data_IF_704166922426
#
_entry.id   IF_704166922426
#
_cell.length_a   1.000
_cell.length_b   1.000
_cell.length_c   1.000
_cell.angle_alpha   90.00
_cell.angle_beta   90.00
_cell.angle_gamma   90.00
#
_symmetry.space_group_name_H-M   'P 1'
#
loop_
_entity.id
_entity.type
_entity.pdbx_description
1 polymer ?
#
# COMPACT_ATOMS: atom_id res chain seq x y z
N UNK A 1 -51.60 26.49 -15.71
CA UNK A 1 -50.13 26.85 -16.02
C UNK A 1 -49.87 26.70 -14.94
N UNK A 2 -49.93 27.49 -13.44
CA UNK A 2 -49.16 28.14 -12.06
C UNK A 2 -49.05 26.83 -11.47
N UNK A 3 -49.49 25.75 -11.86
CA UNK A 3 -49.49 24.40 -10.85
C UNK A 3 -48.13 23.71 -11.40
N UNK A 4 -47.96 23.49 -12.99
CA UNK A 4 -47.46 22.80 -13.23
C UNK A 4 -45.79 23.16 -13.18
N UNK A 5 -45.81 24.35 -13.08
CA UNK A 5 -44.31 24.88 -13.02
C UNK A 5 -43.94 24.67 -11.67
N UNK A 6 -45.10 24.83 -10.29
CA UNK A 6 -44.60 24.40 -9.21
C UNK A 6 -44.03 22.95 -9.63
N UNK A 7 -44.84 22.11 -9.51
CA UNK A 7 -43.69 20.82 -9.38
C UNK A 7 -42.87 20.44 -10.17
N UNK A 8 -43.07 21.32 -11.42
CA UNK A 8 -41.15 20.85 -12.43
C UNK A 8 -40.03 21.79 -11.59
N UNK A 9 -40.69 22.58 -10.35
CA UNK A 9 -39.05 23.12 -9.73
C UNK A 9 -39.44 22.45 -8.69
N UNK A 10 -40.01 21.28 -8.03
CA UNK A 10 -39.95 20.60 -6.83
C UNK A 10 -39.33 19.54 -7.32
N UNK A 11 -39.72 18.50 -8.32
CA UNK A 11 -38.62 17.52 -9.03
C UNK A 11 -36.88 17.81 -9.28
N UNK A 12 -37.28 19.29 -10.33
CA UNK A 12 -35.68 19.75 -10.17
C UNK A 12 -34.78 19.61 -8.69
N UNK A 13 -35.61 20.45 -7.70
CA UNK A 13 -34.75 20.32 -6.38
C UNK A 13 -34.44 19.05 -5.86
N UNK A 14 -35.79 17.82 -5.88
CA UNK A 14 -35.08 16.62 -5.17
C UNK A 14 -34.33 16.12 -6.36
N UNK A 15 -34.14 16.35 -7.28
CA UNK A 15 -32.64 15.65 -8.25
C UNK A 15 -31.45 16.31 -7.48
N UNK A 16 -31.41 17.83 -7.31
CA UNK A 16 -30.38 18.39 -6.64
C UNK A 16 -30.11 17.35 -5.27
N UNK A 17 -30.90 17.28 -4.20
CA UNK A 17 -30.61 16.69 -3.29
C UNK A 17 -30.30 15.35 -3.17
N UNK A 18 -30.23 14.31 -4.70
CA UNK A 18 -29.98 13.49 -4.62
C UNK A 18 -28.14 12.85 -4.30
N UNK A 19 -27.46 13.69 -4.99
CA UNK A 19 -25.67 13.28 -5.07
C UNK A 19 -24.90 14.50 -4.35
N UNK A 20 -25.28 14.57 -2.99
CA UNK A 20 -24.15 15.03 -2.37
C UNK A 20 -23.76 13.73 -1.39
N UNK A 21 -22.86 12.54 -2.37
CA UNK A 21 -21.85 12.00 -1.69
C UNK A 21 -20.89 13.12 -1.04
N UNK A 22 -21.33 13.14 0.21
CA UNK A 22 -20.54 13.06 1.65
C UNK A 22 -19.23 12.23 1.40
N UNK A 23 -18.10 12.59 0.15
CA UNK A 23 -17.08 12.04 0.30
C UNK A 23 -15.97 13.42 0.30
N UNK A 24 -16.03 14.54 1.46
CA UNK A 24 -15.17 15.47 1.53
C UNK A 24 -14.44 15.37 2.65
N UNK A 25 -14.43 14.57 2.83
CA UNK A 25 -12.97 14.01 3.71
C UNK A 25 -12.11 12.98 3.51
N UNK A 26 -12.28 12.49 2.41
CA UNK A 26 -11.47 10.85 2.09
C UNK A 26 -10.27 11.29 2.26
N UNK A 27 -9.55 12.03 2.03
CA UNK A 27 -8.04 12.39 2.27
C UNK A 27 -7.88 12.38 4.43
N UNK A 28 -8.53 12.86 4.66
CA UNK A 28 -7.98 12.60 6.27
C UNK A 28 -8.22 10.98 6.91
N UNK A 29 -8.86 9.94 6.47
CA UNK A 29 -8.75 9.05 7.17
C UNK A 29 -7.83 8.10 5.93
N UNK A 30 -7.18 8.40 5.03
CA UNK A 30 -6.49 7.69 4.24
C UNK A 30 -4.67 7.58 4.83
N UNK A 31 -4.67 5.92 5.11
CA UNK A 31 -3.43 6.17 5.97
C UNK A 31 -2.43 5.42 4.67
N UNK A 32 -0.93 5.52 4.79
CA UNK A 32 -0.38 5.54 3.77
C UNK A 32 0.45 4.32 4.46
N UNK A 33 1.16 2.90 3.96
CA UNK A 33 1.80 2.37 3.56
C UNK A 33 3.42 2.56 2.64
N UNK A 34 4.01 3.02 3.04
CA UNK A 34 5.30 3.21 2.33
C UNK A 34 6.38 1.67 2.64
N UNK A 35 5.95 0.91 1.53
CA UNK A 35 6.27 -0.53 1.37
C UNK A 35 8.07 -0.42 0.82
N UNK A 36 9.16 -0.76 1.34
CA UNK A 36 10.54 -1.24 0.60
C UNK A 36 10.52 -2.56 0.46
N UNK A 37 10.93 -2.91 -0.43
CA UNK A 37 11.01 -5.00 -0.61
C UNK A 37 12.85 -4.45 -1.13
N UNK A 38 13.49 -5.01 -0.52
CA UNK A 38 15.28 -4.91 -0.70
C UNK A 38 15.10 -6.62 -1.36
N UNK A 39 15.81 -6.32 -2.26
CA UNK A 39 16.37 -8.04 -2.51
C UNK A 39 17.54 -8.46 -3.04
N UNK A 40 18.31 -9.53 -2.65
CA UNK A 40 19.41 -10.10 -2.37
C UNK A 40 20.13 -11.51 -2.98
N UNK A 41 20.97 -11.47 -2.85
CA UNK A 41 21.24 -12.81 -3.52
C UNK A 41 21.10 -13.39 -5.22
N UNK A 42 21.96 -14.71 -5.42
CA UNK A 42 22.34 -14.97 -6.92
C UNK A 42 21.22 -15.02 -8.08
N UNK A 43 19.89 -15.16 -7.38
CA UNK A 43 18.84 -15.08 -8.80
C UNK A 43 18.39 -13.22 -8.47
N UNK A 44 18.78 -12.65 -7.77
CA UNK A 44 18.18 -10.94 -7.42
C UNK A 44 17.86 -10.38 -9.33
N UNK A 45 18.51 -10.77 -9.69
CA UNK A 45 18.54 -10.33 -11.32
C UNK A 45 17.97 -10.97 -12.34
N UNK A 46 17.34 -12.34 -11.90
CA UNK A 46 16.19 -12.68 -12.10
C UNK A 46 14.96 -12.34 -12.49
N UNK A 47 14.69 -11.30 -11.29
CA UNK A 47 13.36 -10.93 -11.27
C UNK A 47 12.82 -9.71 -12.29
N UNK A 48 11.72 -9.72 -12.67
CA UNK A 48 11.00 -8.96 -13.95
C UNK A 48 10.23 -8.09 -13.19
N UNK A 49 9.40 -8.30 -11.75
CA UNK A 49 8.62 -7.51 -11.13
C UNK A 49 8.03 -7.84 -9.70
N UNK A 50 7.83 -7.29 -8.77
CA UNK A 50 7.25 -7.11 -7.38
C UNK A 50 6.10 -6.69 -7.79
N UNK A 51 4.93 -7.16 -7.70
CA UNK A 51 3.57 -6.98 -6.78
C UNK A 51 2.87 -7.66 -5.85
N UNK A 52 1.44 -7.16 -5.35
CA UNK A 52 1.13 -7.64 -4.20
C UNK A 52 -0.56 -6.58 -3.97
N UNK A 53 -0.72 -7.17 -2.95
CA UNK A 53 -2.08 -6.72 -2.26
C UNK A 53 -1.99 -6.97 -0.66
N UNK A 54 -2.17 -5.68 0.22
CA UNK A 54 -2.40 -5.85 0.91
C UNK A 54 -4.36 -6.60 1.86
N UNK A 55 -4.15 -7.21 2.40
CA UNK A 55 -5.40 -8.34 2.12
C UNK A 55 -5.64 -7.79 3.84
N UNK A 56 -6.93 -7.31 4.15
CA UNK A 56 -7.55 -7.13 5.63
C UNK A 56 -8.73 -8.53 5.57
N UNK A 57 -8.39 -9.34 6.90
CA UNK A 57 -9.06 -10.03 7.05
C UNK A 57 -10.41 -9.94 7.63
N UNK A 58 -10.57 -8.36 8.30
CA UNK A 58 -11.81 -8.38 9.08
C UNK A 58 -12.71 -7.48 7.78
N UNK A 59 -12.53 -7.13 7.24
CA UNK A 59 -13.61 -6.23 6.03
C UNK A 59 -13.11 -7.53 4.70
N UNK A 60 -12.00 -8.46 3.99
CA UNK A 60 -12.10 -8.67 3.29
C UNK A 60 -11.21 -7.94 1.90
N UNK A 61 -11.28 -6.77 2.31
CA UNK A 61 -10.77 -5.72 0.96
C UNK A 61 -9.31 -6.68 1.12
N UNK A 62 -8.97 -6.25 -0.44
CA UNK A 62 -7.60 -6.44 -1.29
C UNK A 62 -7.28 -5.49 -1.60
N UNK A 63 -6.15 -4.57 -1.01
CA UNK A 63 -5.67 -3.34 -1.55
C UNK A 63 -4.38 -3.80 -2.12
N UNK A 64 -4.64 -3.32 -4.23
CA UNK A 64 -3.54 -4.11 -5.01
C UNK A 64 -2.89 -3.06 -5.02
N UNK A 65 -1.19 -3.49 -5.16
CA UNK A 65 -0.30 -2.43 -5.35
C UNK A 65 0.71 -3.51 -6.57
N UNK A 66 1.76 -2.69 -7.25
CA UNK A 66 2.41 -2.74 -8.34
C UNK A 66 4.07 -1.81 -7.54
N UNK A 67 5.17 -2.36 -7.57
CA UNK A 67 5.94 -1.90 -7.36
C UNK A 67 6.64 -0.96 -8.70
N UNK A 68 7.89 -0.13 -8.17
CA UNK A 68 8.62 1.03 -8.43
C UNK A 68 10.06 0.00 -8.32
N UNK A 69 10.88 -0.80 -9.67
CA UNK A 69 12.04 -0.88 -9.49
C UNK A 69 12.94 0.16 -9.56
N UNK A 70 14.12 0.86 -8.57
CA UNK A 70 15.69 1.26 -8.25
C UNK A 70 16.11 0.21 -8.16
N UNK A 71 17.47 0.03 -8.98
CA UNK A 71 18.03 -1.00 -8.70
C UNK A 71 17.97 -2.39 -7.78
N UNK A 72 18.12 -2.45 -6.67
CA UNK A 72 17.94 -4.11 -5.69
C UNK A 72 16.78 -3.69 -5.11
N UNK A 73 15.97 -2.16 -4.96
CA UNK A 73 14.74 -2.18 -4.51
C UNK A 73 13.56 -1.59 -5.28
N UNK A 74 12.63 -2.55 -4.38
CA UNK A 74 10.96 -2.51 -5.06
C UNK A 74 10.23 -1.87 -4.00
N UNK A 75 9.57 -0.30 -4.47
CA UNK A 75 8.93 0.86 -3.62
C UNK A 75 7.70 0.89 -4.45
N UNK A 76 7.07 0.81 -3.37
CA UNK A 76 5.66 1.88 -3.65
C UNK A 76 4.89 1.90 -2.13
N UNK A 77 4.03 3.24 -2.45
CA UNK A 77 2.73 4.45 -1.71
C UNK A 77 1.52 3.41 -1.98
N UNK A 78 1.17 3.19 -0.51
CA UNK A 78 0.12 1.95 -0.48
C UNK A 78 -0.91 2.69 0.17
N UNK A 79 -2.13 3.42 -0.64
CA UNK A 79 -3.15 4.03 0.27
C UNK A 79 -4.12 3.03 0.74
N UNK A 80 -4.85 2.81 2.45
CA UNK A 80 -5.29 2.32 2.84
C UNK A 80 -6.05 3.52 3.69
N UNK A 81 -7.63 2.80 3.01
CA UNK A 81 -8.59 3.62 3.27
C UNK A 81 -9.06 2.56 5.00
N UNK A 82 -9.00 1.77 5.18
CA UNK A 82 -9.48 0.75 6.64
C UNK A 82 -8.28 1.01 7.27
N UNK A 83 -8.91 0.03 9.04
CA UNK A 83 -8.57 -0.27 10.18
C UNK A 83 -7.22 -1.37 9.36
N UNK A 84 -5.84 -1.06 10.07
CA UNK A 84 -4.93 -2.50 9.19
C UNK A 84 -4.55 -3.34 10.60
N UNK A 85 -5.24 -3.32 11.49
CA UNK A 85 -5.29 -4.17 13.07
C UNK A 85 -5.58 -5.64 12.50
N UNK A 86 -5.81 -6.21 11.07
CA UNK A 86 -5.30 -7.51 11.26
C UNK A 86 -5.58 -7.88 9.67
N UNK A 87 -3.83 -7.73 8.92
CA UNK A 87 -3.52 -7.76 7.51
C UNK A 87 -2.73 -8.64 7.68
N UNK A 88 -2.37 -9.21 6.36
CA UNK A 88 -1.80 -9.98 5.29
C UNK A 88 -1.01 -9.15 4.58
N UNK A 89 -0.03 -9.11 4.16
CA UNK A 89 0.92 -8.49 2.63
C UNK A 89 1.47 -10.05 2.06
N UNK A 90 0.60 -9.97 1.04
CA UNK A 90 0.70 -10.61 -0.29
C UNK A 90 1.44 -10.34 -1.02
N UNK A 91 2.90 -10.82 -1.41
CA UNK A 91 4.06 -10.20 -2.34
C UNK A 91 4.15 -12.32 -3.63
N UNK A 92 3.78 -11.10 -4.47
CA UNK A 92 3.81 -11.97 -5.94
C UNK A 92 5.52 -11.67 -6.49
N UNK A 93 6.39 -12.17 -6.77
CA UNK A 93 7.60 -12.28 -6.69
C UNK A 93 7.20 -12.94 -8.59
N UNK A 94 7.84 -11.97 -9.22
CA UNK A 94 7.83 -12.49 -10.76
C UNK A 94 9.71 -12.60 -11.39
N UNK A 95 9.59 -14.40 -11.50
CA UNK A 95 10.95 -14.45 -12.52
C UNK A 95 10.79 -14.91 -13.72
N UNK A 96 11.56 -14.77 -14.01
CA UNK A 96 11.82 -15.48 -15.40
C UNK A 96 11.07 -16.77 -15.59
N UNK A 97 10.31 -17.45 -15.84
CA UNK A 97 9.38 -18.27 -16.33
C UNK A 97 8.67 -18.86 -14.62
N UNK A 98 8.76 -18.63 -13.88
CA UNK A 98 8.56 -18.61 -12.27
C UNK A 98 7.75 -17.89 -11.67
N UNK A 99 7.01 -18.19 -10.73
CA UNK A 99 5.95 -17.45 -9.18
C UNK A 99 6.49 -17.79 -8.36
N UNK A 100 6.94 -16.50 -7.30
CA UNK A 100 6.66 -16.81 -6.23
C UNK A 100 6.19 -16.35 -5.17
N UNK A 101 5.29 -16.91 -4.60
CA UNK A 101 4.09 -15.82 -3.48
C UNK A 101 5.06 -15.90 -2.14
N UNK A 102 5.01 -14.99 -1.65
CA UNK A 102 5.32 -14.33 -0.18
C UNK A 102 3.67 -13.79 0.90
N UNK A 103 4.03 -14.29 1.80
CA UNK A 103 2.99 -14.03 2.75
C UNK A 103 3.83 -13.91 3.88
N UNK A 104 2.92 -12.34 4.45
CA UNK A 104 3.45 -12.07 5.32
C UNK A 104 2.78 -11.17 6.64
N UNK A 105 2.53 -11.92 7.58
CA UNK A 105 1.63 -11.20 8.65
C UNK A 105 2.24 -10.01 9.12
N UNK A 106 1.32 -9.20 8.78
CA UNK A 106 1.51 -7.86 9.71
C UNK A 106 0.11 -7.58 10.82
N UNK A 107 -0.47 -8.79 11.13
CA UNK A 107 -1.57 -7.97 12.22
C UNK A 107 -0.80 -7.69 13.89
N UNK A 108 -1.48 -6.67 13.78
CA UNK A 108 -0.84 -5.79 15.37
C UNK A 108 0.62 -5.06 15.02
N UNK A 109 1.23 -4.98 14.15
CA UNK A 109 2.52 -4.61 13.17
C UNK A 109 2.65 -3.54 13.01
N UNK A 110 1.66 -2.74 12.52
CA UNK A 110 1.22 -1.57 12.17
C UNK A 110 0.39 -0.68 13.00
N UNK A 111 1.50 0.69 13.47
CA UNK A 111 0.78 1.24 14.35
C UNK A 111 0.35 3.11 14.00
N UNK A 112 -0.59 3.20 13.77
CA UNK A 112 -0.86 4.66 13.33
C UNK A 112 -1.19 5.83 14.04
N UNK A 113 -1.02 5.70 14.84
CA UNK A 113 -1.12 6.92 16.59
C UNK A 113 -0.10 7.68 16.66
N UNK A 114 0.38 7.49 16.28
CA UNK A 114 1.96 8.78 15.89
C UNK A 114 1.98 9.32 14.31
N UNK A 115 2.03 9.00 13.16
CA UNK A 115 1.92 8.96 12.37
C UNK A 115 1.06 8.55 11.28
N UNK A 116 0.64 9.26 10.43
CA UNK A 116 -0.53 8.95 8.96
C UNK A 116 0.61 8.00 7.73
N UNK A 117 1.85 7.52 8.14
CA UNK A 117 2.53 7.33 7.55
C UNK A 117 2.89 6.00 7.95
N UNK A 118 3.12 4.48 7.38
CA UNK A 118 3.77 3.81 8.26
C UNK A 118 4.69 3.41 7.34
N UNK A 119 6.36 2.83 7.07
CA UNK A 119 7.17 2.13 6.63
C UNK A 119 7.87 0.88 6.92
N UNK A 120 7.55 -0.03 5.70
CA UNK A 120 7.43 -1.41 5.81
C UNK A 120 8.54 -1.82 5.54
N UNK A 121 9.49 -2.18 5.61
CA UNK A 121 10.37 -2.49 5.38
C UNK A 121 10.79 -4.49 4.90
N UNK A 122 10.88 -5.30 3.37
CA UNK A 122 11.00 -6.37 3.38
C UNK A 122 12.35 -7.02 2.87
N UNK A 123 13.12 -7.77 3.40
CA UNK A 123 14.31 -8.36 2.62
C UNK A 123 14.31 -9.50 2.25
N UNK A 124 13.99 -9.78 0.90
CA UNK A 124 13.79 -11.00 0.20
C UNK A 124 15.36 -11.33 -0.35
N UNK A 125 15.74 -12.77 0.21
CA UNK A 125 16.74 -13.66 -0.22
C UNK A 125 17.18 -14.50 -0.96
N UNK A 126 17.78 -14.58 -2.06
CA UNK A 126 17.79 -15.84 -2.97
C UNK A 126 18.76 -16.16 -2.68
N UNK A 127 18.81 -16.91 -1.62
CA UNK A 127 20.30 -18.21 -0.93
C UNK A 127 20.00 -19.03 -2.19
N UNK A 128 21.31 -20.35 -1.38
CA UNK A 128 21.86 -21.32 -2.75
C UNK A 128 20.34 -22.60 -1.99
N UNK A 129 19.83 -22.33 -0.72
CA UNK A 129 18.62 -23.69 -0.52
C UNK A 129 17.50 -22.82 -0.86
N UNK A 130 17.12 -21.44 -1.47
CA UNK A 130 15.96 -21.42 -1.76
C UNK A 130 15.65 -19.50 -1.89
N UNK A 131 14.32 -19.62 -1.59
CA UNK A 131 14.07 -17.67 -1.02
C UNK A 131 13.73 -18.34 0.71
N UNK A 132 14.24 -16.93 0.89
CA UNK A 132 13.98 -16.60 2.18
C UNK A 132 13.73 -15.14 2.64
N UNK A 133 12.59 -14.87 3.37
CA UNK A 133 12.02 -13.82 3.75
C UNK A 133 12.32 -13.38 5.04
N UNK A 134 12.78 -12.20 5.26
CA UNK A 134 12.79 -10.97 6.77
C UNK A 134 11.96 -9.69 6.26
N UNK A 135 11.37 -9.97 7.60
CA UNK A 135 10.63 -8.54 7.43
C UNK A 135 11.27 -7.81 8.82
N UNK A 136 11.88 -6.60 7.90
CA UNK A 136 12.76 -6.17 8.82
C UNK A 136 11.81 -4.98 9.57
N UNK A 137 11.46 -4.88 10.92
CA UNK A 137 10.87 -3.49 11.75
C UNK A 137 11.94 -2.51 11.52
N UNK A 138 11.17 -1.61 10.62
CA UNK A 138 11.20 0.11 10.71
C UNK A 138 12.21 0.70 11.50
N UNK A 139 13.43 0.91 11.77
CA UNK A 139 13.82 1.40 13.22
C UNK A 139 14.31 2.83 12.44
N UNK A 140 13.51 3.57 13.08
CA UNK A 140 13.27 5.15 12.53
C UNK A 140 15.06 5.96 12.64
N UNK A 141 16.10 5.64 13.07
CA UNK A 141 17.37 6.22 13.62
C UNK A 141 18.16 6.02 12.48
N UNK A 142 17.69 5.53 11.22
CA UNK A 142 18.74 6.04 10.35
C UNK A 142 18.00 6.96 9.31
N UNK A 143 18.15 7.81 9.72
CA UNK A 143 18.66 9.60 9.08
C UNK A 143 19.89 9.43 8.38
N UNK A 144 20.11 9.69 7.09
CA UNK A 144 21.11 8.98 6.64
C UNK A 144 21.53 10.86 6.38
N UNK A 145 22.69 11.22 7.66
CA UNK A 145 23.64 11.83 7.80
C UNK A 145 23.96 12.56 6.29
N UNK A 146 22.88 13.31 5.08
CA UNK A 146 23.53 14.21 4.41
C UNK A 146 24.61 14.85 4.73
N UNK A 147 25.88 13.62 4.38
CA UNK A 147 26.92 14.79 3.65
C UNK A 147 27.40 15.77 3.07
N UNK A 148 26.90 16.86 3.35
CA UNK A 148 27.16 18.33 2.95
C UNK A 148 28.19 18.37 1.91
N UNK A 149 28.25 17.78 0.57
CA UNK A 149 29.05 18.08 -0.88
C UNK A 149 29.25 19.87 -0.46
N UNK A 150 30.31 19.98 0.25
CA UNK A 150 30.92 21.61 -0.07
C UNK A 150 31.52 21.54 -0.96
N UNK A 151 31.25 21.80 -2.31
CA UNK A 151 32.09 22.66 -2.97
C UNK A 151 33.01 23.60 -3.06
#
# INVERSE_FOLDING_TARGET
MRKILIFGLLAIAMSWCGCHNDCTDCEDYTRTLALYVKVQGTAKDSILNIEGNIYNEITGVRTVFATVRQDSIYSTNIQVFEDLTRCECELDVFLKGDKKRVLIDLTNKLEFSESRIQVISIDITFGLLGLEVHVTDYQPDHEIELESFKN
#
